data_IF_874175788733
#
_entry.id   IF_874175788733
#
_cell.length_a   1.000
_cell.length_b   1.000
_cell.length_c   1.000
_cell.angle_alpha   90.00
_cell.angle_beta   90.00
_cell.angle_gamma   90.00
#
_symmetry.space_group_name_H-M   'P 1'
#
loop_
_entity.id
_entity.type
_entity.pdbx_description
1 polymer ?
#
# COMPACT_ATOMS: atom_id res chain seq x y z
N UNK A 1 18.86 5.89 -19.57
CA UNK A 1 18.39 7.03 -19.26
C UNK A 1 16.55 7.08 -19.44
N UNK A 2 15.87 6.54 -19.13
CA UNK A 2 15.89 6.72 -17.20
C UNK A 2 14.72 7.48 -16.97
N UNK A 3 13.25 7.06 -16.23
CA UNK A 3 12.10 7.60 -15.98
C UNK A 3 11.24 7.21 -16.62
N UNK A 4 10.73 6.13 -16.99
CA UNK A 4 9.98 5.40 -16.53
C UNK A 4 8.99 5.39 -15.90
N UNK A 5 7.69 6.38 -15.59
CA UNK A 5 7.07 6.86 -14.56
C UNK A 5 6.93 5.35 -13.59
N UNK A 6 7.02 5.28 -12.74
CA UNK A 6 6.80 4.21 -11.44
C UNK A 6 5.10 4.55 -11.19
N UNK A 7 4.52 4.81 -11.66
CA UNK A 7 3.32 5.48 -11.53
C UNK A 7 1.86 3.98 -11.43
N UNK A 8 2.57 3.01 -12.12
CA UNK A 8 1.55 2.17 -12.29
C UNK A 8 1.61 0.67 -11.66
N UNK A 9 1.61 0.82 -10.52
CA UNK A 9 1.51 -0.35 -9.25
C UNK A 9 0.47 -0.31 -8.68
N UNK A 10 -0.01 0.44 -8.55
CA UNK A 10 -1.38 1.09 -7.47
C UNK A 10 -2.86 1.05 -9.07
N UNK A 11 -2.96 -0.29 -9.73
CA UNK A 11 -4.06 -0.78 -10.02
C UNK A 11 -5.10 -1.51 -9.50
N UNK A 12 -5.94 -1.11 -9.16
CA UNK A 12 -7.76 -1.06 -9.20
C UNK A 12 -7.88 -2.10 -8.06
N UNK A 13 -7.65 -1.40 -6.74
CA UNK A 13 -8.36 -2.83 -5.38
C UNK A 13 -7.77 -3.82 -5.28
N UNK A 14 -6.83 -4.40 -5.74
CA UNK A 14 -6.23 -5.71 -5.29
C UNK A 14 -5.04 -5.47 -4.48
N UNK A 15 -5.13 -5.99 -3.18
CA UNK A 15 -3.79 -5.64 -2.52
C UNK A 15 -2.68 -7.28 -2.95
N UNK A 16 -2.08 -7.47 -3.50
CA UNK A 16 -1.30 -8.60 -3.65
C UNK A 16 -0.45 -9.12 -3.04
N UNK A 17 -0.77 -9.45 -1.40
CA UNK A 17 -0.03 -9.41 -0.59
C UNK A 17 1.32 -10.66 -0.64
N UNK A 18 0.29 -11.74 -1.27
CA UNK A 18 1.84 -13.13 -1.18
C UNK A 18 2.66 -12.48 -2.37
N UNK A 19 2.40 -12.08 -3.23
CA UNK A 19 3.80 -12.05 -4.26
C UNK A 19 4.48 -11.00 -4.22
N UNK A 20 4.22 -9.82 -3.11
CA UNK A 20 4.76 -8.85 -2.24
C UNK A 20 6.10 -9.61 -1.24
N UNK A 21 5.17 -10.54 -0.50
CA UNK A 21 5.66 -11.24 0.70
C UNK A 21 6.68 -12.45 0.08
N UNK A 22 6.41 -13.03 -1.66
CA UNK A 22 7.77 -13.78 -2.00
C UNK A 22 8.92 -13.21 -2.42
N UNK A 23 8.41 -11.87 -3.56
CA UNK A 23 9.44 -10.84 -3.55
C UNK A 23 10.69 -10.16 -2.48
N UNK A 24 9.95 -10.05 -1.29
CA UNK A 24 10.81 -9.62 0.24
C UNK A 24 11.79 -11.00 0.31
N UNK A 25 10.85 -12.23 0.22
CA UNK A 25 11.31 -13.27 0.82
C UNK A 25 12.88 -13.67 0.20
N UNK A 26 12.48 -13.30 -1.46
CA UNK A 26 13.84 -14.10 -1.79
C UNK A 26 14.93 -12.27 -2.09
N UNK A 27 14.58 -11.32 -1.38
CA UNK A 27 15.75 -10.55 -0.99
C UNK A 27 16.46 -10.79 0.01
N UNK A 28 16.11 -11.79 1.05
CA UNK A 28 17.15 -12.52 1.94
C UNK A 28 17.70 -13.42 1.52
N UNK A 29 19.24 -12.90 1.48
CA UNK A 29 19.96 -14.80 0.68
C UNK A 29 19.92 -15.86 2.23
N UNK A 30 19.79 -17.23 1.47
CA UNK A 30 19.81 -18.18 2.50
C UNK A 30 21.39 -18.35 3.14
N UNK A 31 20.97 -18.60 4.39
CA UNK A 31 21.90 -18.21 5.36
C UNK A 31 22.09 -17.80 6.15
N UNK A 32 21.72 -16.09 6.13
CA UNK A 32 21.99 -14.83 6.34
C UNK A 32 20.36 -14.37 7.19
N UNK A 33 20.74 -14.08 8.22
CA UNK A 33 19.29 -13.06 9.06
C UNK A 33 19.37 -12.45 8.43
N UNK A 34 17.50 -11.87 8.53
CA UNK A 34 16.88 -11.12 7.81
C UNK A 34 15.72 -11.16 8.79
N UNK A 35 14.84 -9.79 8.45
CA UNK A 35 13.41 -9.48 8.85
C UNK A 35 12.58 -9.06 7.29
N UNK A 36 10.98 -9.12 7.48
CA UNK A 36 10.16 -8.70 6.83
C UNK A 36 9.57 -7.43 7.60
N UNK A 37 8.96 -6.59 7.65
CA UNK A 37 8.11 -5.59 7.73
C UNK A 37 7.18 -5.17 6.74
N UNK A 38 5.61 -5.45 7.17
CA UNK A 38 4.44 -5.71 6.32
C UNK A 38 3.74 -4.19 7.21
N UNK A 39 3.73 -3.28 5.99
CA UNK A 39 2.67 -2.15 6.39
C UNK A 39 1.49 -2.54 5.77
N UNK A 40 0.00 -2.64 6.10
CA UNK A 40 -0.85 -2.99 5.65
C UNK A 40 -2.45 -2.19 6.62
N UNK A 41 -2.91 -2.23 5.74
CA UNK A 41 -4.63 -1.80 6.37
C UNK A 41 -5.39 -3.43 7.22
N UNK A 42 -4.54 -4.24 7.06
CA UNK A 42 -5.16 -5.34 7.48
C UNK A 42 -5.95 -6.53 6.92
N UNK A 43 -5.99 -5.45 5.41
CA UNK A 43 -7.23 -6.48 4.54
C UNK A 43 -6.29 -6.93 2.96
N UNK A 44 -6.71 -7.49 3.14
CA UNK A 44 -5.94 -8.75 1.97
C UNK A 44 -7.09 -9.32 1.09
N UNK A 45 -6.94 -8.98 -0.78
CA UNK A 45 -8.01 -9.62 -1.25
C UNK A 45 -7.41 -10.83 -2.15
N UNK A 46 -5.78 -11.15 -1.98
CA UNK A 46 -5.45 -12.58 -1.99
C UNK A 46 -5.80 -13.65 -1.66
N UNK A 47 -5.96 -14.82 -2.16
CA UNK A 47 -5.85 -15.59 -1.45
C UNK A 47 -5.07 -16.35 -1.29
N UNK A 48 -3.64 -16.31 -1.55
CA UNK A 48 -2.57 -17.10 -1.47
C UNK A 48 -1.58 -16.77 -0.62
N UNK A 49 -1.96 -15.21 0.07
CA UNK A 49 -0.97 -15.14 1.01
C UNK A 49 -0.18 -15.52 1.93
N UNK A 50 -1.57 -16.26 3.02
CA UNK A 50 -0.93 -17.65 3.89
C UNK A 50 0.15 -18.79 3.53
N UNK A 51 -0.41 -18.90 2.21
CA UNK A 51 1.07 -19.81 1.67
C UNK A 51 2.41 -19.38 1.86
N UNK A 52 2.70 -18.20 1.24
CA UNK A 52 4.12 -17.12 1.09
C UNK A 52 3.96 -16.61 2.68
N UNK A 53 3.43 -16.48 3.43
CA UNK A 53 3.45 -16.30 4.86
C UNK A 53 4.26 -17.73 5.38
N UNK A 54 3.70 -19.01 5.04
CA UNK A 54 3.95 -20.35 5.51
C UNK A 54 5.59 -20.13 4.94
N UNK A 55 5.64 -20.03 4.19
CA UNK A 55 7.14 -20.37 3.58
C UNK A 55 8.40 -19.28 4.65
N UNK A 56 8.17 -18.08 4.41
CA UNK A 56 8.58 -17.30 5.39
C UNK A 56 8.85 -17.76 6.82
N UNK A 57 7.95 -18.59 7.32
CA UNK A 57 7.66 -19.04 8.81
C UNK A 57 8.81 -19.96 8.77
N UNK A 58 8.90 -21.30 7.50
CA UNK A 58 9.70 -22.31 8.17
C UNK A 58 11.20 -21.48 7.36
N UNK A 59 11.24 -20.97 6.56
CA UNK A 59 12.67 -20.10 6.82
C UNK A 59 13.21 -19.59 8.01
N UNK A 60 12.59 -19.79 9.04
CA UNK A 60 12.74 -18.53 10.03
C UNK A 60 13.04 -17.29 10.26
N UNK A 61 12.28 -16.44 9.09
CA UNK A 61 12.48 -15.10 8.65
C UNK A 61 11.13 -14.61 9.43
N UNK A 62 11.35 -13.46 10.16
CA UNK A 62 10.64 -12.85 11.11
C UNK A 62 9.62 -12.06 10.35
N UNK A 63 8.52 -11.88 10.50
CA UNK A 63 7.29 -11.01 10.36
C UNK A 63 6.91 -10.08 10.56
N UNK A 64 7.22 -8.71 10.90
CA UNK A 64 6.66 -7.57 11.66
C UNK A 64 5.52 -7.05 10.92
N UNK A 65 4.61 -6.43 11.47
CA UNK A 65 3.45 -5.95 10.98
C UNK A 65 2.99 -4.33 11.84
N UNK A 66 2.84 -3.76 10.84
CA UNK A 66 2.28 -2.22 11.25
C UNK A 66 0.40 -1.92 10.47
N UNK A 67 0.35 -2.13 11.59
CA UNK A 67 -1.13 -1.91 11.09
C UNK A 67 -1.54 -0.38 10.64
N UNK A 68 -1.72 0.10 9.46
CA UNK A 68 -2.50 1.43 9.06
C UNK A 68 -3.48 1.67 9.67
N UNK A 69 -3.71 2.43 10.23
CA UNK A 69 -4.86 3.38 10.50
C UNK A 69 -5.70 3.92 10.14
N UNK A 70 -6.84 3.36 9.47
CA UNK A 70 -7.30 4.62 8.47
C UNK A 70 -7.13 6.09 8.99
N UNK A 71 -7.22 7.43 8.14
CA UNK A 71 -6.99 8.55 8.85
C UNK A 71 -8.66 8.55 8.74
N UNK A 72 -9.34 8.68 10.44
CA UNK A 72 -10.97 8.68 10.87
C UNK A 72 -11.69 10.20 10.20
N UNK A 73 -10.36 11.04 9.94
CA UNK A 73 -11.23 12.34 9.64
C UNK A 73 -11.48 12.39 7.93
N UNK A 74 -12.13 12.90 7.83
CA UNK A 74 -12.30 12.64 5.98
C UNK A 74 -11.25 14.08 5.42
N UNK A 75 -10.49 13.62 4.57
CA UNK A 75 -9.48 14.99 3.54
C UNK A 75 -9.61 15.15 2.41
N UNK A 76 -9.75 15.93 1.78
CA UNK A 76 -10.08 16.05 0.47
C UNK A 76 -9.13 15.72 -0.51
N UNK A 77 -8.69 14.65 -1.25
CA UNK A 77 -7.66 14.40 -2.26
C UNK A 77 -8.46 14.73 -3.88
N UNK A 78 -7.06 15.30 -4.43
CA UNK A 78 -7.27 15.58 -6.06
C UNK A 78 -8.02 17.16 -5.95
N UNK A 79 -8.27 17.73 -5.48
CA UNK A 79 -9.69 19.04 -5.72
C UNK A 79 -9.14 19.63 -6.62
N UNK A 80 -9.57 19.55 -7.87
CA UNK A 80 -9.76 20.57 -9.40
C UNK A 80 -10.71 20.83 -9.02
N UNK A 81 -10.15 22.79 -9.87
CA UNK A 81 -11.15 23.61 -9.79
C UNK A 81 -10.78 24.29 -10.86
N UNK A 82 -12.06 24.45 -11.80
CA UNK A 82 -11.62 25.68 -13.00
C UNK A 82 -11.07 26.82 -12.05
N UNK A 83 -11.04 27.94 -13.35
CA UNK A 83 -10.22 29.28 -12.83
C UNK A 83 -11.23 30.16 -12.33
N UNK A 84 -10.95 30.64 -11.22
CA UNK A 84 -12.09 31.68 -10.30
C UNK A 84 -11.13 33.11 -10.72
N UNK A 85 -12.07 34.51 -11.19
CA UNK A 85 -11.54 34.96 -11.49
C UNK A 85 -10.93 36.25 -10.24
N UNK A 86 -10.03 37.30 -9.60
CA UNK A 86 -9.66 38.39 -8.78
C UNK A 86 -11.30 38.90 -8.29
N UNK A 87 -11.40 38.31 -7.03
CA UNK A 87 -13.06 38.82 -6.30
C UNK A 87 -13.93 37.79 -6.87
N UNK A 88 -13.55 36.24 -7.01
CA UNK A 88 -14.36 35.23 -6.93
C UNK A 88 -14.21 34.59 -5.55
N UNK A 89 -15.27 33.74 -5.35
CA UNK A 89 -15.34 32.61 -4.14
C UNK A 89 -15.55 31.44 -5.06
N UNK A 90 -14.65 29.93 -4.65
CA UNK A 90 -15.30 28.75 -4.84
C UNK A 90 -15.63 28.11 -3.56
N UNK A 91 -16.96 27.70 -3.29
CA UNK A 91 -17.24 26.78 -2.09
C UNK A 91 -17.58 25.63 -2.72
N UNK A 92 -16.84 24.74 -1.88
CA UNK A 92 -17.40 23.18 -2.31
C UNK A 92 -18.16 22.88 -0.75
N UNK A 93 -19.34 21.82 -0.92
CA UNK A 93 -19.65 21.58 0.33
C UNK A 93 -19.90 20.00 -0.19
N UNK A 94 -19.63 18.82 0.91
CA UNK A 94 -19.34 17.67 0.90
C UNK A 94 -19.82 16.77 2.37
N UNK A 95 -20.87 16.26 1.75
CA UNK A 95 -21.53 15.66 3.14
C UNK A 95 -20.59 14.31 3.34
N UNK A 96 -20.17 13.99 4.71
CA UNK A 96 -19.40 12.71 4.64
C UNK A 96 -20.59 11.55 5.78
N UNK A 97 -21.10 10.72 5.23
CA UNK A 97 -21.77 9.93 6.08
C UNK A 97 -21.06 8.52 6.29
#
# INVERSE_FOLDING_TARGET
>A
PGTANDESLLGDGASPIGDALELAAQSIPAGLSGSIMLITDGRSTDRHWGRSLGQIQDRGIPVHTVQLRPHEDPFLVNLQSTTARPGESVRVTMDVV
#
